data_IF_329626577856
#
_entry.id   IF_329626577856
#
_cell.length_a   1.000
_cell.length_b   1.000
_cell.length_c   1.000
_cell.angle_alpha   90.00
_cell.angle_beta   90.00
_cell.angle_gamma   90.00
#
_symmetry.space_group_name_H-M   'P 1'
#
loop_
_entity.id
_entity.type
_entity.pdbx_description
1 polymer ?
#
# COMPACT_ATOMS: atom_id res chain seq x y z
N UNK A 1 17.17 -5.44 -22.72
CA UNK A 1 16.90 -5.62 -21.24
C UNK A 1 15.42 -6.48 -21.01
N UNK A 2 15.64 -7.35 -19.65
CA UNK A 2 14.90 -8.52 -19.13
C UNK A 2 13.42 -7.26 -18.84
N UNK A 3 12.29 -7.38 -18.98
CA UNK A 3 11.01 -6.77 -18.34
C UNK A 3 11.05 -7.53 -17.02
N UNK A 4 11.60 -7.01 -16.18
CA UNK A 4 11.16 -7.60 -14.82
C UNK A 4 9.72 -7.34 -14.69
N UNK A 5 8.97 -8.63 -14.63
CA UNK A 5 7.52 -9.20 -14.62
C UNK A 5 7.38 -8.82 -13.13
N UNK A 6 6.84 -7.86 -12.72
CA UNK A 6 6.18 -7.94 -11.30
C UNK A 6 5.09 -8.58 -11.45
N UNK A 7 4.93 -9.31 -10.17
CA UNK A 7 3.84 -10.19 -10.07
C UNK A 7 2.82 -9.93 -8.69
N UNK A 8 1.74 -10.19 -9.51
CA UNK A 8 0.60 -9.95 -8.18
C UNK A 8 0.83 -10.19 -6.34
N UNK A 9 1.45 -11.80 -6.15
CA UNK A 9 1.69 -11.94 -4.75
C UNK A 9 2.94 -10.98 -4.38
N UNK A 10 4.09 -10.66 -5.64
CA UNK A 10 5.38 -9.96 -4.92
C UNK A 10 4.89 -8.19 -4.84
N UNK A 11 3.87 -7.70 -5.33
CA UNK A 11 3.58 -6.52 -5.05
C UNK A 11 2.99 -6.59 -3.58
N UNK A 12 2.12 -7.33 -3.28
CA UNK A 12 1.75 -7.63 -1.87
C UNK A 12 2.73 -7.65 -0.95
N UNK A 13 3.23 -8.78 -1.37
CA UNK A 13 4.59 -8.70 -0.38
C UNK A 13 5.34 -7.27 -0.35
N UNK A 14 5.77 -6.65 -1.32
CA UNK A 14 6.24 -5.52 -0.88
C UNK A 14 5.70 -4.86 -0.21
N UNK A 15 4.15 -4.42 -0.37
CA UNK A 15 3.33 -3.74 0.21
C UNK A 15 3.34 -3.94 1.44
N UNK A 16 3.11 -5.18 2.18
CA UNK A 16 2.68 -6.21 3.62
C UNK A 16 4.38 -6.04 4.17
N UNK A 17 5.62 -5.86 3.48
CA UNK A 17 6.66 -5.31 4.16
C UNK A 17 6.96 -4.02 4.47
N UNK A 18 6.46 -3.03 3.01
CA UNK A 18 6.67 -1.97 4.04
C UNK A 18 5.28 -1.49 4.70
N UNK A 19 4.23 -1.97 4.53
CA UNK A 19 3.13 -1.35 5.78
C UNK A 19 4.06 -2.21 7.56
N UNK A 20 5.05 -3.24 7.40
CA UNK A 20 5.35 -3.74 8.83
C UNK A 20 6.54 -2.45 9.09
N UNK A 21 7.14 -2.20 8.64
CA UNK A 21 8.32 -0.88 8.40
C UNK A 21 7.62 -0.32 9.33
N UNK A 22 6.08 0.72 8.47
CA UNK A 22 5.53 1.52 9.01
C UNK A 22 5.15 1.36 10.70
N UNK A 23 4.56 0.22 10.59
CA UNK A 23 3.82 -0.66 12.14
C UNK A 23 5.05 -0.43 13.34
N UNK A 24 6.31 -0.77 12.99
CA UNK A 24 7.36 -0.50 13.66
C UNK A 24 7.68 0.95 13.84
N UNK A 25 8.10 1.91 13.09
CA UNK A 25 7.83 2.76 13.29
C UNK A 25 6.90 3.47 13.79
N UNK A 26 5.82 3.49 13.90
CA UNK A 26 5.00 4.36 14.50
C UNK A 26 4.64 3.68 16.36
N UNK A 27 5.11 2.55 16.37
CA UNK A 27 5.52 2.22 17.62
C UNK A 27 6.83 2.27 18.81
N UNK A 28 7.63 2.43 17.54
CA UNK A 28 9.32 3.13 17.63
C UNK A 28 8.36 4.55 18.51
N UNK A 29 7.86 5.65 17.91
CA UNK A 29 7.30 6.55 17.80
C UNK A 29 7.05 6.85 18.99
N UNK A 30 5.83 6.07 19.34
CA UNK A 30 4.72 5.99 20.41
C UNK A 30 5.76 5.75 21.93
N UNK A 31 6.64 4.62 21.96
CA UNK A 31 7.30 4.27 22.79
C UNK A 31 8.21 5.49 23.12
N UNK A 32 9.33 6.35 22.02
CA UNK A 32 9.86 7.31 22.12
C UNK A 32 9.26 8.38 23.12
N UNK A 33 7.99 8.58 23.00
CA UNK A 33 7.24 9.61 23.10
C UNK A 33 6.59 9.32 24.31
N UNK A 34 6.41 8.31 24.96
CA UNK A 34 5.99 8.00 26.52
C UNK A 34 7.23 8.49 27.29
N UNK A 35 8.53 7.79 27.10
CA UNK A 35 9.69 7.60 27.34
C UNK A 35 10.19 9.53 28.09
N UNK A 36 9.36 9.86 27.25
CA UNK A 36 10.48 11.66 26.96
C UNK A 36 9.04 12.50 27.75
N UNK A 37 8.05 12.19 27.63
CA UNK A 37 6.80 12.33 28.74
C UNK A 37 6.74 12.20 30.35
N UNK A 38 7.32 11.18 30.36
CA UNK A 38 7.48 10.56 31.76
C UNK A 38 8.97 11.27 32.39
N UNK A 39 9.91 11.14 31.47
CA UNK A 39 10.92 12.22 31.91
C UNK A 39 10.60 13.59 31.89
N UNK A 40 9.86 14.49 31.48
CA UNK A 40 9.28 15.59 31.98
C UNK A 40 8.48 15.55 32.85
N UNK A 41 7.78 14.83 33.20
CA UNK A 41 7.04 14.73 34.55
C UNK A 41 7.64 14.59 35.86
N UNK A 42 9.07 13.65 35.43
CA UNK A 42 9.64 13.65 36.90
C UNK A 42 10.63 15.01 37.19
N UNK A 43 10.80 15.49 35.85
CA UNK A 43 11.77 16.93 35.82
C UNK A 43 10.90 18.30 36.05
N UNK A 44 9.37 18.50 35.78
CA UNK A 44 8.85 19.53 35.96
C UNK A 44 7.73 19.29 36.46
N UNK A 45 7.71 20.12 37.74
CA UNK A 45 6.48 19.83 38.20
C UNK A 45 5.01 20.76 37.68
N UNK A 46 4.71 20.13 37.29
CA UNK A 46 3.04 20.61 36.89
C UNK A 46 3.25 20.82 34.78
N UNK A 47 3.77 20.46 33.95
CA UNK A 47 3.13 20.12 32.24
C UNK A 47 2.44 18.96 32.15
N UNK A 48 1.39 19.57 32.29
CA UNK A 48 0.36 18.61 31.37
C UNK A 48 0.48 18.22 30.03
N UNK A 49 1.85 17.29 29.77
CA UNK A 49 1.73 16.66 28.34
C UNK A 49 0.98 16.08 27.81
N UNK A 50 0.02 16.43 26.10
CA UNK A 50 -0.98 15.51 26.17
C UNK A 50 -0.70 14.29 25.51
N UNK A 51 -1.00 13.25 26.88
CA UNK A 51 -0.79 11.88 25.93
C UNK A 51 -1.93 11.27 25.14
N UNK A 52 -2.47 12.26 24.17
CA UNK A 52 -3.09 12.15 23.01
C UNK A 52 -2.20 11.83 21.97
N UNK A 53 -1.08 12.26 21.62
CA UNK A 53 -0.16 11.94 20.69
C UNK A 53 0.32 10.61 20.73
N UNK A 54 0.49 10.21 21.96
CA UNK A 54 1.03 8.65 22.45
C UNK A 54 -0.16 7.72 21.99
N UNK A 55 -1.35 8.11 22.10
CA UNK A 55 -2.18 6.69 22.25
C UNK A 55 -2.24 7.21 20.21
N UNK A 56 -2.69 7.74 19.30
CA UNK A 56 -2.75 7.97 18.13
C UNK A 56 -1.72 7.20 17.61
N UNK A 57 -0.75 7.66 18.27
CA UNK A 57 0.56 6.40 17.58
C UNK A 57 0.67 4.92 17.68
N UNK A 58 0.04 4.45 18.86
CA UNK A 58 -0.43 3.24 18.38
C UNK A 58 -1.51 2.91 17.68
N UNK A 59 -2.35 3.58 18.21
CA UNK A 59 -3.91 3.33 17.26
C UNK A 59 -3.15 3.12 15.90
N UNK A 60 -2.37 3.79 15.15
CA UNK A 60 -2.08 4.12 13.50
C UNK A 60 -1.43 2.72 13.33
N UNK A 61 -0.59 2.22 14.57
CA UNK A 61 -0.38 1.48 14.53
C UNK A 61 -0.65 -0.25 14.30
N UNK A 62 -1.66 -0.06 15.58
CA UNK A 62 -2.62 -1.00 15.19
C UNK A 62 -3.31 -1.29 13.73
N UNK A 63 -3.70 -0.33 13.49
CA UNK A 63 -4.35 -0.25 12.23
C UNK A 63 -4.04 -0.60 10.62
N UNK A 64 -2.55 -0.03 10.96
CA UNK A 64 -1.87 -0.93 9.60
C UNK A 64 -1.20 -2.19 10.19
N UNK A 65 -1.20 -2.78 11.10
CA UNK A 65 -1.04 -4.29 11.31
C UNK A 65 -2.02 -5.02 10.93
N UNK A 66 -3.23 -4.43 11.29
CA UNK A 66 -4.13 -5.09 10.70
C UNK A 66 -4.49 -5.37 8.99
N UNK A 67 -4.13 -4.07 8.35
CA UNK A 67 -4.11 -3.87 6.37
C UNK A 67 -2.88 -4.69 6.58
N UNK A 68 -1.71 -4.83 7.07
CA UNK A 68 -0.63 -5.99 6.88
C UNK A 68 -1.37 -7.41 7.13
N UNK A 69 -2.13 -8.19 8.03
CA UNK A 69 -3.07 -9.10 8.02
C UNK A 69 -3.61 -9.36 6.91
N UNK A 70 -4.54 -8.46 6.28
CA UNK A 70 -5.40 -8.15 5.01
C UNK A 70 -4.51 -8.22 3.63
N UNK A 71 -3.64 -7.85 3.62
CA UNK A 71 -2.18 -8.07 2.17
C UNK A 71 -2.49 -9.77 2.23
N UNK A 72 -1.38 -10.36 3.14
CA UNK A 72 -1.51 -11.90 3.59
C UNK A 72 -2.60 -12.52 3.20
N UNK A 73 -3.73 -11.95 3.69
CA UNK A 73 -4.74 -12.77 3.58
C UNK A 73 -5.23 -12.85 2.09
N UNK A 74 -4.93 -11.60 1.15
CA UNK A 74 -5.13 -11.68 -0.22
C UNK A 74 -4.34 -11.91 -1.19
N UNK A 75 -3.14 -12.32 -0.73
CA UNK A 75 -2.56 -13.06 -1.72
C UNK A 75 -2.89 -14.48 -2.07
N UNK A 76 -4.35 -15.24 -1.70
CA UNK A 76 -4.52 -16.41 -2.01
C UNK A 76 -5.62 -16.34 -3.09
N UNK A 77 -6.26 -14.88 -3.13
CA UNK A 77 -7.16 -14.55 -4.79
C UNK A 77 -6.62 -14.58 -5.65
N UNK A 78 -7.26 -15.74 -6.31
CA UNK A 78 -6.50 -16.17 -7.94
C UNK A 78 -7.68 -15.53 -8.62
N UNK A 79 -8.71 -14.73 -8.88
CA UNK A 79 -9.83 -14.31 -9.64
C UNK A 79 -8.83 -12.69 -10.30
N UNK A 80 -8.58 -12.66 -11.37
CA UNK A 80 -7.77 -12.00 -12.15
C UNK A 80 -8.05 -10.10 -11.64
N UNK A 81 -9.93 -10.15 -12.03
CA UNK A 81 -10.77 -9.17 -11.78
C UNK A 81 -10.60 -8.78 -10.13
N UNK A 82 -10.85 -9.53 -8.83
CA UNK A 82 -10.44 -8.91 -7.66
C UNK A 82 -9.10 -8.71 -7.74
N UNK A 83 -8.19 -8.98 -8.46
CA UNK A 83 -6.95 -9.11 -7.89
C UNK A 83 -6.21 -7.55 -8.49
N UNK A 84 -7.06 -7.09 -9.86
CA UNK A 84 -6.92 -5.86 -10.57
C UNK A 84 -7.68 -4.96 -9.39
N UNK A 85 -8.97 -5.05 -9.11
CA UNK A 85 -9.61 -4.16 -7.69
C UNK A 85 -8.58 -3.73 -6.51
N UNK A 86 -7.83 -5.46 -6.53
CA UNK A 86 -6.92 -5.02 -5.06
C UNK A 86 -6.21 -4.38 -4.82
N UNK A 87 -5.14 -3.95 -6.29
CA UNK A 87 -4.13 -3.59 -6.04
C UNK A 87 -4.37 -2.04 -6.75
N UNK A 88 -5.30 -1.75 -7.35
CA UNK A 88 -5.72 -0.56 -6.92
C UNK A 88 -6.23 0.62 -5.62
N UNK A 89 -6.85 -0.47 -4.76
CA UNK A 89 -7.39 -0.17 -3.62
C UNK A 89 -5.90 0.20 -2.91
N UNK A 90 -5.35 -0.78 -3.08
CA UNK A 90 -3.53 -0.57 -2.42
C UNK A 90 -2.89 0.86 -2.43
N UNK A 91 -2.78 1.33 -3.78
CA UNK A 91 -2.40 2.35 -4.62
C UNK A 91 -3.09 3.36 -3.88
N UNK A 92 -4.59 3.33 -3.68
CA UNK A 92 -4.96 4.33 -3.23
C UNK A 92 -4.82 4.54 -1.49
N UNK A 93 -4.77 3.21 -1.42
CA UNK A 93 -4.46 3.81 0.46
C UNK A 93 -2.66 3.94 0.52
N UNK A 94 -1.76 3.92 -0.57
CA UNK A 94 -0.69 4.32 -0.03
C UNK A 94 -0.94 5.85 -0.58
N UNK A 95 -1.31 6.37 -1.71
CA UNK A 95 -1.61 7.74 -1.61
C UNK A 95 -2.51 8.21 -0.51
N UNK A 96 -3.23 7.69 0.59
CA UNK A 96 -3.61 8.59 1.24
C UNK A 96 -2.75 8.44 2.11
N UNK A 97 -2.35 7.29 3.08
CA UNK A 97 -1.00 7.24 3.91
C UNK A 97 -0.11 8.80 3.22
N UNK A 98 0.39 8.74 2.42
CA UNK A 98 1.38 9.81 2.07
C UNK A 98 0.85 10.95 2.19
N UNK A 99 -0.62 11.47 1.87
CA UNK A 99 -1.02 12.74 2.41
C UNK A 99 -1.27 12.82 3.44
N UNK A 100 -1.66 11.68 4.83
CA UNK A 100 -1.32 11.77 6.29
C UNK A 100 -0.03 12.61 6.38
N UNK A 101 0.83 11.67 6.21
CA UNK A 101 2.05 11.83 6.35
C UNK A 101 2.42 13.33 6.21
N UNK A 102 2.47 14.09 5.02
CA UNK A 102 2.33 15.86 4.39
C UNK A 102 2.01 15.96 6.08
N UNK A 103 0.49 16.07 6.09
CA UNK A 103 -0.11 16.68 6.99
C UNK A 103 0.50 16.32 8.48
N UNK A 104 0.29 15.95 9.01
CA UNK A 104 0.70 15.43 10.18
C UNK A 104 2.73 15.42 10.69
N UNK A 105 3.28 15.29 9.60
CA UNK A 105 5.10 14.87 9.81
C UNK A 105 5.36 15.92 9.03
N UNK A 106 5.65 17.17 8.79
CA UNK A 106 6.06 18.24 7.93
C UNK A 106 7.18 17.99 7.56
N UNK A 107 8.32 17.19 8.46
CA UNK A 107 9.59 16.95 8.48
C UNK A 107 9.84 15.98 7.38
N UNK A 108 9.33 15.02 7.36
CA UNK A 108 9.42 13.61 6.82
C UNK A 108 9.28 13.49 5.28
N UNK A 109 9.32 14.17 4.20
CA UNK A 109 9.57 14.46 2.86
C UNK A 109 10.39 12.94 2.43
N UNK A 110 11.22 12.50 3.18
CA UNK A 110 11.82 10.97 2.57
C UNK A 110 10.73 10.00 3.02
N UNK A 111 9.78 10.13 3.57
CA UNK A 111 8.95 8.90 3.74
C UNK A 111 8.02 9.06 2.41
N UNK A 112 7.50 10.28 1.71
CA UNK A 112 6.95 9.83 0.58
C UNK A 112 7.48 9.51 -0.14
N UNK A 113 9.10 9.86 -0.84
CA UNK A 113 9.87 9.14 -1.28
C UNK A 113 9.67 7.81 -1.22
N UNK A 114 9.96 7.11 -0.13
CA UNK A 114 9.97 5.73 0.14
C UNK A 114 8.40 5.49 0.08
N UNK A 115 7.61 5.93 -0.20
CA UNK A 115 6.10 5.48 -0.24
C UNK A 115 5.81 5.23 -1.97
N UNK A 116 6.79 5.95 -2.53
CA UNK A 116 6.78 6.03 -4.10
C UNK A 116 6.86 3.83 -4.54
N UNK A 117 7.56 3.38 -3.90
CA UNK A 117 8.09 1.76 -3.92
C UNK A 117 6.99 1.14 -4.25
N UNK A 118 6.20 0.84 -3.33
CA UNK A 118 5.00 0.50 -3.27
C UNK A 118 4.11 0.91 -4.02
N UNK A 119 3.58 2.03 -4.16
CA UNK A 119 2.63 2.64 -5.29
C UNK A 119 3.17 1.79 -7.01
N UNK A 120 4.85 2.16 -6.90
CA UNK A 120 4.70 1.79 -8.30
C UNK A 120 5.02 0.38 -8.17
N UNK A 121 5.51 -0.30 -7.27
CA UNK A 121 5.46 -2.15 -7.82
C UNK A 121 4.05 -2.59 -7.70
N UNK A 122 2.63 -2.33 -7.36
CA UNK A 122 1.50 -2.04 -7.47
C UNK A 122 0.98 -1.87 -8.94
N UNK A 123 1.45 -0.91 -9.37
CA UNK A 123 0.97 -0.42 -10.32
C UNK A 123 1.48 -1.26 -11.94
N UNK A 124 3.18 -1.29 -11.94
CA UNK A 124 3.76 -2.45 -12.46
C UNK A 124 2.97 -3.90 -12.75
N UNK A 125 2.31 -4.16 -11.20
CA UNK A 125 1.64 -5.32 -10.98
C UNK A 125 0.11 -5.68 -11.93
N UNK A 126 -0.54 -4.46 -12.02
CA UNK A 126 -1.57 -3.85 -12.98
C UNK A 126 -1.31 -4.11 -14.27
N UNK A 127 -0.13 -3.37 -14.68
CA UNK A 127 0.38 -3.63 -16.06
C UNK A 127 0.19 -5.30 -16.55
N UNK A 128 1.07 -5.46 -15.81
CA UNK A 128 1.38 -7.08 -15.82
C UNK A 128 0.23 -7.83 -16.19
N UNK A 129 -0.65 -7.68 -15.23
CA UNK A 129 -1.93 -8.64 -14.71
C UNK A 129 -2.49 -8.32 -16.39
N UNK A 130 -3.13 -7.27 -16.61
CA UNK A 130 -3.28 -6.86 -17.99
C UNK A 130 -3.01 -7.58 -19.16
N UNK A 131 -1.35 -7.88 -19.46
CA UNK A 131 -0.97 -8.14 -20.57
C UNK A 131 -1.32 -9.70 -20.37
N UNK A 132 -1.41 -10.24 -18.81
CA UNK A 132 -1.93 -11.60 -18.75
C UNK A 132 -3.55 -11.93 -19.19
N UNK A 133 -4.20 -11.12 -18.91
CA UNK A 133 -5.64 -11.31 -19.20
C UNK A 133 -6.12 -11.10 -20.94
N UNK A 134 -4.69 -10.18 -21.43
CA UNK A 134 -5.19 -10.45 -22.77
C UNK A 134 -4.66 -11.51 -23.49
N UNK A 135 -3.44 -12.21 -22.71
CA UNK A 135 -2.81 -13.20 -23.82
C UNK A 135 -3.78 -14.39 -23.11
N UNK A 136 -4.16 -14.78 -22.28
CA UNK A 136 -5.44 -15.59 -21.77
C UNK A 136 -6.33 -15.74 -22.63
N UNK A 137 -6.88 -14.10 -23.50
CA UNK A 137 -8.32 -14.24 -24.18
C UNK A 137 -7.54 -14.63 -25.45
N UNK A 138 -6.50 -14.41 -26.09
CA UNK A 138 -5.81 -14.68 -27.52
C UNK A 138 -5.91 -15.82 -27.78
N UNK A 139 -4.99 -16.78 -26.14
CA UNK A 139 -5.20 -18.03 -26.58
C UNK A 139 -6.55 -19.01 -26.48
N UNK A 140 -7.54 -18.76 -26.18
CA UNK A 140 -9.30 -18.96 -26.11
C UNK A 140 -9.99 -18.77 -27.52
N UNK A 141 -9.15 -18.40 -28.43
CA UNK A 141 -9.28 -18.55 -29.74
C UNK A 141 -10.30 -17.23 -29.85
N UNK A 142 -10.65 -16.35 -28.94
CA UNK A 142 -11.58 -15.00 -29.68
C UNK A 142 -10.71 -14.35 -30.32
N UNK A 143 -12.23 -13.81 -31.56
CA UNK A 143 -11.86 -12.89 -32.45
C UNK A 143 -11.57 -11.59 -31.78
N UNK A 144 -11.13 -10.59 -32.75
CA UNK A 144 -10.21 -9.67 -32.04
C UNK A 144 -11.53 -8.62 -31.62
N UNK A 145 -12.72 -8.61 -32.13
CA UNK A 145 -13.73 -7.99 -31.48
C UNK A 145 -14.41 -8.38 -30.25
N UNK A 146 -14.65 -9.39 -29.94
CA UNK A 146 -14.71 -10.33 -28.92
C UNK A 146 -13.71 -9.96 -27.77
N UNK A 147 -12.39 -9.74 -27.97
CA UNK A 147 -11.14 -9.41 -27.25
C UNK A 147 -11.57 -8.11 -26.54
N UNK A 148 -11.78 -6.71 -28.12
CA UNK A 148 -12.32 -5.59 -27.67
C UNK A 148 -13.51 -5.41 -26.73
N UNK A 149 -14.43 -6.03 -26.49
CA UNK A 149 -15.71 -6.11 -25.65
C UNK A 149 -15.41 -6.45 -24.44
N UNK A 150 -14.77 -7.55 -24.04
CA UNK A 150 -14.39 -8.44 -22.89
C UNK A 150 -13.13 -6.91 -22.41
N UNK A 151 -12.25 -6.28 -23.28
CA UNK A 151 -11.41 -5.07 -22.07
C UNK A 151 -12.42 -4.02 -22.45
N UNK A 152 -13.41 -3.58 -22.78
CA UNK A 152 -14.07 -2.89 -22.41
C UNK A 152 -14.88 -2.87 -21.72
N UNK A 153 -15.66 -4.25 -20.92
CA UNK A 153 -16.28 -4.45 -20.10
C UNK A 153 -15.90 -5.19 -18.32
N UNK A 154 -13.78 -5.11 -18.79
CA UNK A 154 -13.15 -5.32 -18.00
C UNK A 154 -12.60 -3.61 -17.89
N UNK A 155 -13.06 -2.81 -18.23
CA UNK A 155 -11.93 -1.32 -17.90
C UNK A 155 -10.95 -0.99 -18.46
N UNK A 156 -10.55 -1.96 -19.26
CA UNK A 156 -8.88 -2.17 -20.18
C UNK A 156 -9.37 -1.31 -20.91
N UNK A 157 -8.09 -0.58 -21.57
CA UNK A 157 -8.51 0.72 -22.50
C UNK A 157 -7.04 0.00 -23.09
N UNK A 158 -7.69 -0.38 -24.33
CA UNK A 158 -6.42 -0.48 -25.61
C UNK A 158 -5.32 0.78 -25.38
N UNK A 159 -4.11 0.54 -25.31
CA UNK A 159 -3.24 1.70 -25.34
C UNK A 159 -2.55 1.32 -26.89
N UNK A 160 -2.92 2.45 -27.65
CA UNK A 160 -2.83 2.45 -29.28
C UNK A 160 -1.24 2.69 -29.24
N UNK A 161 -0.28 1.40 -29.35
CA UNK A 161 0.67 1.62 -30.17
C UNK A 161 0.92 2.22 -30.98
#
# INVERSE_FOLDING_TARGET
MAKTKISYRLALMISGFYSLMFVSFCFYKGIILYFVNKAMEDTFIGGETSDTSIYLWFIVGVLLLFCVFLFFYFIKIKDLKSQKTLLNGIIAFWILISFIQIIFFKLYFYLIIINLIPILTNYLAIKNLKNLIIKKLNEKGLTDNEIHLLQMLAGIKRDKS
#
